data_IF_031802977715
#
_entry.id   IF_031802977715
#
_cell.length_a   1.000
_cell.length_b   1.000
_cell.length_c   1.000
_cell.angle_alpha   90.00
_cell.angle_beta   90.00
_cell.angle_gamma   90.00
#
_symmetry.space_group_name_H-M   'P 1'
#
loop_
_entity.id
_entity.type
_entity.pdbx_description
1 polymer ?
#
# COMPACT_ATOMS: atom_id res chain seq x y z
N UNK A 1 -1.92 -6.86 -4.18
CA UNK A 1 -1.57 -5.01 -3.96
C UNK A 1 -2.60 -4.38 -4.72
N UNK A 2 -2.73 -3.50 -3.61
CA UNK A 2 -4.41 -2.38 -4.46
C UNK A 2 -3.29 -1.27 -4.63
N UNK A 3 -3.38 -0.63 -6.15
CA UNK A 3 -2.98 0.38 -6.45
C UNK A 3 -4.19 1.73 -6.10
N UNK A 4 -3.88 2.73 -5.11
CA UNK A 4 -5.01 3.16 -4.08
C UNK A 4 -5.28 4.59 -4.92
N UNK A 5 -6.73 4.82 -5.18
CA UNK A 5 -6.72 6.31 -5.86
C UNK A 5 -8.01 6.56 -4.79
N UNK A 6 -8.66 7.92 -5.19
CA UNK A 6 -10.06 8.11 -4.88
C UNK A 6 -10.73 7.91 -6.05
N UNK A 7 -10.60 6.96 -6.95
CA UNK A 7 -11.10 6.54 -8.21
C UNK A 7 -11.09 5.19 -7.80
N UNK A 8 -12.26 4.32 -8.57
CA UNK A 8 -12.01 3.05 -8.49
C UNK A 8 -12.45 2.68 -9.82
N UNK A 9 -11.96 2.38 -10.74
CA UNK A 9 -11.73 1.65 -12.04
C UNK A 9 -12.72 2.60 -13.21
N UNK A 10 -12.30 3.80 -13.15
CA UNK A 10 -12.63 4.66 -13.55
C UNK A 10 -13.99 5.70 -13.63
N UNK A 11 -14.13 5.56 -11.94
CA UNK A 11 -15.61 6.18 -11.68
C UNK A 11 -15.29 7.88 -11.22
N UNK A 12 -13.76 8.06 -11.53
CA UNK A 12 -13.01 9.28 -11.25
C UNK A 12 -12.15 9.85 -12.93
N UNK A 13 -11.65 10.76 -12.63
CA UNK A 13 -10.69 11.35 -13.80
C UNK A 13 -9.94 12.26 -13.48
N UNK A 14 -8.87 12.10 -13.72
CA UNK A 14 -7.71 13.51 -13.39
C UNK A 14 -6.29 12.88 -13.82
N UNK A 15 -5.28 13.42 -13.15
CA UNK A 15 -3.83 12.90 -13.53
C UNK A 15 -3.32 12.13 -12.06
N UNK A 16 -3.87 12.33 -11.04
CA UNK A 16 -3.63 11.16 -10.09
C UNK A 16 -4.40 10.05 -10.25
N UNK A 17 -5.73 9.96 -10.92
CA UNK A 17 -6.45 8.58 -11.65
C UNK A 17 -5.50 8.02 -12.82
N UNK A 18 -5.04 8.71 -13.58
CA UNK A 18 -3.94 8.27 -14.28
C UNK A 18 -2.61 7.29 -14.01
N UNK A 19 -2.14 8.30 -13.12
CA UNK A 19 -0.66 7.58 -12.64
C UNK A 19 -0.96 6.58 -12.15
N UNK A 20 -1.79 6.43 -11.34
CA UNK A 20 -2.03 5.14 -10.49
C UNK A 20 -2.57 3.93 -11.37
N UNK A 21 -3.34 4.18 -12.21
CA UNK A 21 -3.96 3.31 -13.57
C UNK A 21 -2.64 2.90 -14.30
N UNK A 22 -1.94 3.58 -15.00
CA UNK A 22 -0.57 3.72 -15.16
C UNK A 22 0.40 2.33 -14.40
N UNK A 23 0.85 3.19 -12.96
CA UNK A 23 1.67 2.50 -12.20
C UNK A 23 1.00 0.71 -12.30
N UNK A 24 -0.17 0.86 -11.52
CA UNK A 24 -0.61 -0.66 -12.14
C UNK A 24 -0.60 -1.67 -13.12
N UNK A 25 -0.85 -1.17 -14.37
CA UNK A 25 -0.50 -1.69 -16.19
C UNK A 25 1.06 -2.02 -15.84
N UNK A 26 2.32 -0.79 -15.36
CA UNK A 26 3.08 -0.93 -15.67
C UNK A 26 3.93 -2.11 -14.71
N UNK A 27 3.15 -2.42 -13.57
CA UNK A 27 3.74 -3.40 -12.50
C UNK A 27 3.12 -5.42 -12.77
N UNK A 28 2.16 -4.87 -13.93
CA UNK A 28 1.54 -6.14 -14.34
C UNK A 28 2.43 -6.46 -15.66
N UNK A 29 2.98 -5.41 -16.22
CA UNK A 29 3.76 -5.64 -17.45
C UNK A 29 5.28 -6.21 -17.23
N UNK A 30 5.64 -5.55 -16.05
CA UNK A 30 7.23 -5.95 -15.65
C UNK A 30 7.09 -7.47 -14.26
N UNK A 31 5.67 -7.53 -13.93
CA UNK A 31 5.77 -8.84 -13.32
C UNK A 31 4.39 -9.77 -13.72
N UNK A 32 4.30 -10.39 -14.52
CA UNK A 32 3.17 -11.36 -15.08
C UNK A 32 2.91 -12.17 -14.12
N UNK A 33 3.77 -13.01 -13.13
CA UNK A 33 3.62 -13.66 -12.41
C UNK A 33 2.85 -13.39 -11.46
N UNK A 34 3.41 -11.93 -10.96
CA UNK A 34 2.20 -11.18 -10.45
C UNK A 34 1.02 -10.67 -10.16
N UNK A 35 0.18 -11.61 -10.43
CA UNK A 35 -1.57 -11.54 -10.75
C UNK A 35 -2.25 -10.89 -10.20
N UNK A 36 -1.62 -10.45 -8.68
CA UNK A 36 -2.54 -10.05 -7.74
C UNK A 36 -1.97 -8.05 -7.34
N UNK A 37 -1.94 -7.18 -8.19
CA UNK A 37 -1.66 -5.98 -8.81
C UNK A 37 -3.49 -5.82 -9.20
N UNK A 38 -3.89 -4.66 -8.57
CA UNK A 38 -5.26 -4.26 -9.18
C UNK A 38 -5.11 -2.59 -9.05
N UNK A 39 -5.97 -1.72 -9.54
CA UNK A 39 -6.13 -0.43 -9.59
C UNK A 39 -5.91 0.10 -10.75
N UNK A 40 -6.44 1.32 -10.94
CA UNK A 40 -6.77 2.12 -10.03
C UNK A 40 -7.97 2.04 -9.16
N UNK A 41 -7.82 1.97 -7.45
CA UNK A 41 -8.57 1.52 -6.87
C UNK A 41 -9.05 2.42 -5.61
N UNK A 42 -10.16 2.64 -5.06
CA UNK A 42 -10.44 3.35 -3.18
C UNK A 42 -9.92 1.93 -2.43
N UNK A 43 -9.75 3.17 -1.43
CA UNK A 43 -9.82 2.07 0.08
C UNK A 43 -10.84 0.95 0.63
N UNK A 44 -12.02 1.68 0.22
CA UNK A 44 -13.30 0.59 0.71
C UNK A 44 -13.42 -0.29 -0.37
N UNK A 45 -12.94 -0.07 -1.56
CA UNK A 45 -13.26 -1.33 -2.75
C UNK A 45 -12.02 -2.44 -2.43
N UNK A 46 -10.75 -1.85 -2.27
CA UNK A 46 -9.70 -2.86 -1.97
C UNK A 46 -9.70 -3.46 -0.05
N UNK A 47 -10.44 -3.21 0.94
CA UNK A 47 -10.52 -3.74 1.76
C UNK A 47 -12.15 -4.28 2.30
N UNK A 48 -13.55 -3.77 1.62
CA UNK A 48 -14.14 -4.48 1.85
C UNK A 48 -15.19 -5.38 1.16
N UNK A 49 -15.06 -6.81 1.08
CA UNK A 49 -15.80 -7.36 0.14
C UNK A 49 -17.20 -7.29 -0.01
N UNK A 50 -17.49 -6.60 0.11
CA UNK A 50 -18.94 -6.17 -0.02
C UNK A 50 -18.77 -5.29 -1.05
N UNK A 51 -18.26 -3.77 -0.76
CA UNK A 51 -18.13 -3.14 -1.87
C UNK A 51 -17.03 -3.03 -2.69
N UNK A 52 -16.32 -4.04 -2.74
CA UNK A 52 -15.90 -4.72 -4.24
C UNK A 52 -16.47 -5.63 -5.02
N UNK A 53 -17.87 -6.26 -4.70
CA UNK A 53 -18.81 -6.81 -5.13
C UNK A 53 -19.32 -5.82 -6.14
N UNK A 54 -19.85 -4.74 -5.37
CA UNK A 54 -20.48 -3.45 -6.08
C UNK A 54 -19.64 -2.99 -6.97
N UNK A 55 -19.06 -2.44 -6.81
CA UNK A 55 -17.69 -1.63 -7.75
C UNK A 55 -17.07 -2.17 -8.28
N UNK A 56 -16.61 -3.50 -8.32
CA UNK A 56 -15.17 -4.18 -9.11
C UNK A 56 -15.42 -5.39 -8.98
N UNK A 57 -16.25 -6.49 -9.29
CA UNK A 57 -16.94 -7.62 -9.04
C UNK A 57 -16.13 -8.94 -9.81
N UNK A 58 -15.56 -8.82 -10.52
CA UNK A 58 -14.56 -9.81 -11.26
C UNK A 58 -12.82 -9.60 -10.75
N UNK A 59 -12.60 -8.47 -10.04
CA UNK A 59 -11.40 -8.28 -9.51
C UNK A 59 -10.69 -9.12 -8.63
N UNK A 60 -9.65 -10.66 -8.69
CA UNK A 60 -9.45 -11.33 -7.49
C UNK A 60 -8.58 -10.41 -5.90
N UNK A 61 -8.14 -9.16 -6.59
CA UNK A 61 -7.60 -8.10 -5.21
C UNK A 61 -8.53 -7.11 -4.42
N UNK A 62 -9.29 -7.00 -5.09
CA UNK A 62 -10.54 -6.10 -4.80
C UNK A 62 -11.34 -7.14 -3.43
N UNK A 63 -11.68 -6.06 -1.94
CA UNK A 63 -12.37 -6.19 -0.93
C UNK A 63 -11.07 -7.33 -0.15
N UNK A 64 -10.00 -7.92 -0.81
CA UNK A 64 -9.25 -8.76 -0.05
C UNK A 64 -7.33 -8.30 0.14
N UNK A 65 -7.40 -6.80 -0.61
CA UNK A 65 -6.01 -6.84 -1.03
C UNK A 65 -5.00 -6.54 0.50
N UNK A 66 -3.90 -6.76 0.64
CA UNK A 66 -3.36 -7.04 1.89
C UNK A 66 -2.01 -5.81 1.76
N UNK A 67 -1.92 -5.23 0.67
CA UNK A 67 -0.76 -4.75 0.19
C UNK A 67 -1.29 -3.14 -0.27
N UNK A 68 -0.59 -2.20 0.16
CA UNK A 68 -1.46 -0.63 0.00
C UNK A 68 -0.49 0.53 -0.80
N UNK A 69 -0.49 0.29 -2.06
CA UNK A 69 0.25 1.33 -2.78
C UNK A 69 -0.16 2.74 -2.77
N UNK A 70 0.14 3.61 -2.08
CA UNK A 70 -0.15 5.28 -1.67
C UNK A 70 0.26 5.99 -2.84
N UNK A 71 -0.98 6.46 -3.43
CA UNK A 71 -1.02 7.79 -4.59
C UNK A 71 0.64 8.61 -4.46
N UNK A 72 0.81 9.36 -2.95
CA UNK A 72 1.93 10.14 -3.03
C UNK A 72 2.20 9.72 -1.32
N UNK A 73 3.41 10.97 -1.26
CA UNK A 73 3.90 10.41 0.15
C UNK A 73 2.52 11.73 1.65
N UNK A 74 1.57 12.39 1.10
CA UNK A 74 1.17 12.88 1.86
C UNK A 74 -0.43 11.19 2.08
N UNK A 75 -1.01 11.17 1.62
CA UNK A 75 -1.98 9.91 1.38
C UNK A 75 -1.10 9.40 1.92
N UNK A 76 0.26 8.82 1.87
CA UNK A 76 0.67 7.57 2.78
C UNK A 76 1.23 8.09 4.14
N UNK A 77 1.64 8.84 4.27
CA UNK A 77 1.93 9.11 5.50
C UNK A 77 0.17 9.39 6.52
N UNK A 78 -0.27 10.18 6.33
CA UNK A 78 -1.51 9.98 6.85
C UNK A 78 -2.35 9.18 6.79
N UNK A 79 -2.17 8.28 5.83
CA UNK A 79 -2.88 6.92 6.21
C UNK A 79 -2.61 5.75 7.31
N UNK A 80 -1.34 5.55 7.42
CA UNK A 80 -0.55 4.46 7.98
C UNK A 80 -1.08 5.53 9.53
N UNK A 81 -0.35 6.39 9.68
CA UNK A 81 -0.97 7.26 11.00
C UNK A 81 -2.59 7.18 11.69
N UNK A 82 -3.50 7.16 10.70
CA UNK A 82 -4.62 6.81 10.66
C UNK A 82 -5.15 5.96 11.19
N UNK A 83 -4.08 4.57 10.33
CA UNK A 83 -4.25 3.33 10.88
C UNK A 83 -3.97 3.53 12.21
N UNK A 84 -2.72 3.64 12.71
CA UNK A 84 -2.27 3.45 13.82
C UNK A 84 -2.65 4.11 15.17
N UNK A 85 -3.02 5.04 14.50
CA UNK A 85 -3.91 5.80 15.74
C UNK A 85 -5.29 5.60 16.14
N UNK A 86 -6.40 5.52 15.03
CA UNK A 86 -7.37 4.94 15.22
C UNK A 86 -8.21 3.41 14.87
N UNK A 87 -7.01 3.13 14.59
CA UNK A 87 -7.55 1.22 13.56
C UNK A 87 -6.53 0.63 15.07
N UNK A 88 -5.79 1.09 15.75
CA UNK A 88 -5.08 0.61 17.52
C UNK A 88 -4.02 -0.47 16.47
N UNK A 89 -3.46 -0.61 15.28
CA UNK A 89 -2.39 -1.00 14.80
C UNK A 89 -1.28 -0.95 14.91
N UNK A 90 -0.19 -2.11 15.13
CA UNK A 90 1.07 -1.78 15.36
C UNK A 90 1.43 -1.26 13.63
N UNK A 91 2.38 0.22 13.90
CA UNK A 91 3.20 0.14 12.82
C UNK A 91 4.80 0.19 12.97
N UNK A 92 4.96 -0.71 11.85
CA UNK A 92 7.01 -1.05 11.97
C UNK A 92 7.36 0.10 10.84
N UNK A 93 8.09 1.11 10.72
CA UNK A 93 8.93 1.25 9.51
C UNK A 93 9.06 2.91 10.17
N UNK A 94 10.00 3.84 9.05
CA UNK A 94 9.84 3.42 7.53
C UNK A 94 10.55 1.89 7.64
N UNK A 95 10.45 1.28 6.58
CA UNK A 95 11.33 0.08 6.04
C UNK A 95 12.09 0.40 5.14
N UNK A 96 13.41 0.71 4.26
CA UNK A 96 13.74 0.61 3.34
C UNK A 96 13.93 -0.81 2.58
N UNK A 97 13.28 -0.43 1.32
CA UNK A 97 13.92 -1.68 -0.03
C UNK A 97 14.58 -0.85 -1.26
N UNK A 98 15.36 -2.16 -2.09
CA UNK A 98 15.78 -2.13 -3.13
C UNK A 98 17.45 -1.10 -2.83
N UNK A 99 18.29 -1.45 -1.31
CA UNK A 99 19.36 -1.11 -1.38
C UNK A 99 20.19 -1.80 -1.78
N UNK A 100 21.73 -1.99 -1.90
CA UNK A 100 22.52 -3.12 -2.17
C UNK A 100 22.94 -3.77 -0.69
N UNK A 101 22.50 -2.72 0.36
CA UNK A 101 22.48 -3.20 2.38
C UNK A 101 21.67 -2.65 2.84
N UNK A 102 21.10 -3.50 3.64
CA UNK A 102 19.91 -3.16 4.60
C UNK A 102 20.00 -1.76 5.50
N UNK A 103 19.67 -0.91 5.33
CA UNK A 103 19.78 0.72 5.91
C UNK A 103 18.38 0.93 6.08
N UNK A 104 18.31 0.95 7.60
CA UNK A 104 16.37 1.80 8.11
C UNK A 104 16.63 3.00 8.77
N UNK A 105 15.54 3.78 8.48
CA UNK A 105 15.35 4.74 9.56
C UNK A 105 14.78 4.95 10.88
N UNK A 106 14.68 5.48 11.87
CA UNK A 106 13.68 5.13 13.08
C UNK A 106 12.96 6.52 13.32
N UNK A 107 11.80 6.30 13.33
CA UNK A 107 11.04 7.81 13.56
C UNK A 107 11.63 8.26 14.75
N UNK A 108 11.75 9.46 15.12
CA UNK A 108 12.33 10.55 15.83
C UNK A 108 11.08 9.86 17.23
N UNK A 109 9.76 9.86 17.17
CA UNK A 109 9.10 9.71 18.22
C UNK A 109 9.19 8.09 18.86
N UNK A 110 10.19 7.06 18.22
CA UNK A 110 10.33 5.63 18.44
C UNK A 110 10.36 5.19 19.56
N UNK A 111 9.74 4.30 20.44
CA UNK A 111 10.03 3.70 21.54
C UNK A 111 11.52 2.53 21.50
N UNK A 112 11.35 2.09 22.57
CA UNK A 112 12.47 0.90 22.34
C UNK A 112 11.68 -0.43 21.92
N UNK A 113 10.82 -0.79 21.77
CA UNK A 113 10.38 -2.07 21.38
C UNK A 113 10.48 -1.83 19.95
N UNK A 114 9.61 -1.01 19.17
CA UNK A 114 10.23 -0.45 18.16
C UNK A 114 11.46 -0.51 17.14
N UNK A 115 12.59 0.07 17.87
CA UNK A 115 14.10 0.04 17.54
C UNK A 115 14.53 -1.50 17.56
N UNK A 116 13.85 -2.46 18.57
CA UNK A 116 14.52 -3.54 18.16
C UNK A 116 13.75 -4.28 17.61
N UNK A 117 12.25 -4.06 16.81
CA UNK A 117 11.83 -5.02 16.30
C UNK A 117 12.23 -4.49 14.57
N UNK A 118 12.59 -3.04 14.56
CA UNK A 118 13.25 -2.70 13.47
C UNK A 118 14.40 -3.01 13.47
N UNK A 119 15.58 -3.36 14.30
CA UNK A 119 16.62 -4.22 14.36
C UNK A 119 16.70 -5.59 13.78
N UNK A 120 15.86 -6.16 13.96
CA UNK A 120 15.36 -7.83 13.95
C UNK A 120 14.82 -7.84 12.42
N UNK A 121 14.31 -6.52 12.04
CA UNK A 121 13.17 -6.74 10.13
C UNK A 121 14.96 -5.99 9.65
N UNK A 122 15.60 -5.50 9.76
CA UNK A 122 16.70 -4.81 8.91
C UNK A 122 18.04 -6.34 8.89
N UNK A 123 18.06 -7.10 10.41
CA UNK A 123 18.67 -7.93 9.59
C UNK A 123 18.50 -9.60 9.36
N UNK A 124 17.35 -9.23 8.94
CA UNK A 124 16.42 -10.05 8.09
C UNK A 124 16.05 -9.72 6.78
N UNK A 125 16.70 -8.52 6.39
CA UNK A 125 16.66 -8.14 4.34
C UNK A 125 18.25 -8.46 4.24
N UNK A 126 19.37 -8.62 4.98
CA UNK A 126 20.53 -9.42 4.60
C UNK A 126 20.38 -10.57 3.66
#
# INVERSE_FOLDING_TARGET
>A
VAFLSYSTMGSGKGEDVDKMRTACEKTRAAFPDMQVASGEMQFDAAVAPRVAKNKCPDDPVAGHANTFIFPDINAGNIGYKIAQRLGNFDAYGPILLGLNAPINDLSRGCNGQEAYSMAIITASLC
#
